data_IF_585074310042
#
_entry.id   IF_585074310042
#
_cell.length_a   1.000
_cell.length_b   1.000
_cell.length_c   1.000
_cell.angle_alpha   90.00
_cell.angle_beta   90.00
_cell.angle_gamma   90.00
#
_symmetry.space_group_name_H-M   'P 1'
#
loop_
_entity.id
_entity.type
_entity.pdbx_description
1 polymer ?
#
# COMPACT_ATOMS: atom_id res chain seq x y z
N UNK A 1 -2.58 -19.03 16.51
CA UNK A 1 -2.80 -18.31 16.59
C UNK A 1 -4.44 -18.13 15.90
N UNK A 2 -4.67 -19.46 15.00
CA UNK A 2 -5.76 -19.02 14.84
C UNK A 2 -7.19 -19.49 16.59
N UNK A 3 -6.70 -19.70 16.56
CA UNK A 3 -7.69 -20.18 17.98
C UNK A 3 -7.65 -18.54 18.97
N UNK A 4 -6.47 -17.98 18.75
CA UNK A 4 -6.41 -16.63 19.23
C UNK A 4 -7.46 -15.68 18.74
N UNK A 5 -7.66 -15.77 17.48
CA UNK A 5 -8.38 -15.09 16.78
C UNK A 5 -10.22 -15.25 16.80
N UNK A 6 -10.35 -16.83 16.76
CA UNK A 6 -11.55 -17.43 16.86
C UNK A 6 -12.77 -16.82 17.69
N UNK A 7 -12.85 -15.91 18.63
CA UNK A 7 -13.69 -15.06 19.86
C UNK A 7 -13.61 -13.57 18.66
N UNK A 8 -12.39 -13.02 18.13
CA UNK A 8 -12.76 -11.82 17.14
C UNK A 8 -13.30 -11.99 15.67
N UNK A 9 -13.04 -13.19 15.13
CA UNK A 9 -13.86 -13.67 13.97
C UNK A 9 -15.42 -13.99 14.51
N UNK A 10 -15.68 -14.42 15.26
CA UNK A 10 -16.86 -14.87 15.35
C UNK A 10 -17.37 -13.53 15.74
N UNK A 11 -16.95 -12.10 16.77
CA UNK A 11 -17.48 -11.32 16.81
C UNK A 11 -18.04 -10.34 16.13
N UNK A 12 -16.98 -10.24 15.28
CA UNK A 12 -16.55 -9.09 14.08
C UNK A 12 -17.41 -9.59 12.74
N UNK A 13 -17.76 -10.99 12.74
CA UNK A 13 -17.85 -11.33 11.03
C UNK A 13 -18.74 -12.71 11.17
N UNK A 14 -18.76 -12.86 12.09
CA UNK A 14 -19.93 -14.36 12.35
C UNK A 14 -19.13 -15.81 11.95
N UNK A 15 -18.01 -15.51 11.81
CA UNK A 15 -17.42 -17.14 11.50
C UNK A 15 -16.27 -17.92 12.44
N UNK A 16 -16.68 -19.29 12.30
CA UNK A 16 -15.88 -19.49 13.44
C UNK A 16 -14.93 -20.95 12.80
N UNK A 17 -14.00 -21.22 13.35
CA UNK A 17 -13.02 -21.91 12.59
C UNK A 17 -13.27 -23.50 12.18
N UNK A 18 -14.69 -23.96 12.63
CA UNK A 18 -15.18 -24.62 12.38
C UNK A 18 -15.89 -24.70 11.33
N UNK A 19 -16.33 -23.62 10.77
CA UNK A 19 -16.51 -23.11 9.65
C UNK A 19 -16.07 -23.74 8.38
N UNK A 20 -14.73 -23.31 8.47
CA UNK A 20 -13.25 -23.64 7.52
C UNK A 20 -13.16 -25.19 6.59
N UNK A 21 -14.22 -25.99 8.20
CA UNK A 21 -13.41 -27.10 7.64
C UNK A 21 -14.75 -28.41 6.37
N UNK A 22 -15.44 -27.33 5.75
CA UNK A 22 -16.37 -27.60 4.45
C UNK A 22 -15.34 -27.51 3.76
N UNK A 23 -15.37 -28.43 2.76
CA UNK A 23 -14.58 -28.42 0.88
C UNK A 23 -14.92 -27.23 0.09
N UNK A 24 -16.31 -26.70 0.74
CA UNK A 24 -16.46 -24.96 0.12
C UNK A 24 -16.47 -23.89 0.75
N UNK A 25 -15.71 -24.41 1.98
CA UNK A 25 -15.14 -22.88 3.05
C UNK A 25 -16.86 -22.97 3.71
N UNK A 26 -15.90 -21.43 4.43
CA UNK A 26 -15.18 -20.30 4.07
C UNK A 26 -14.12 -20.70 3.99
N UNK A 27 -13.00 -19.98 3.09
CA UNK A 27 -11.71 -19.89 3.10
C UNK A 27 -11.12 -18.60 3.97
N UNK A 28 -10.03 -18.57 4.15
CA UNK A 28 -9.63 -17.32 4.71
C UNK A 28 -7.83 -17.09 4.65
N UNK A 29 -7.89 -16.08 3.84
CA UNK A 29 -6.71 -15.10 3.54
C UNK A 29 -6.46 -14.29 4.56
N UNK A 30 -5.22 -13.60 5.35
CA UNK A 30 -4.93 -13.22 6.67
C UNK A 30 -3.62 -12.53 5.89
N UNK A 31 -3.63 -11.46 6.46
CA UNK A 31 -2.62 -10.35 5.95
C UNK A 31 -2.50 -9.07 6.76
N UNK A 32 -1.38 -8.59 6.90
CA UNK A 32 -1.22 -7.60 7.89
C UNK A 32 -1.60 -6.14 7.34
N UNK A 33 -1.29 -5.81 6.06
CA UNK A 33 -1.30 -4.12 5.57
C UNK A 33 -2.03 -4.53 3.79
N UNK A 34 -2.32 -4.24 2.87
CA UNK A 34 -2.44 -4.23 1.81
C UNK A 34 -1.65 -3.22 1.44
N UNK A 35 -1.05 -2.84 0.38
CA UNK A 35 -0.44 -1.69 -0.23
C UNK A 35 -0.88 -1.88 -1.47
N UNK A 36 -0.24 -2.61 -2.78
CA UNK A 36 -0.40 -2.18 -4.09
C UNK A 36 -1.21 -3.73 -4.54
N UNK A 37 -1.60 -4.48 -3.62
CA UNK A 37 -2.61 -5.58 -3.85
C UNK A 37 -2.28 -6.68 -4.43
N UNK A 38 -0.39 -6.67 -4.91
CA UNK A 38 0.10 -7.30 -5.92
C UNK A 38 0.03 -9.09 -4.73
N UNK A 39 0.47 -9.34 -3.75
CA UNK A 39 0.60 -10.45 -2.90
C UNK A 39 -0.45 -10.92 -3.16
N UNK A 40 -1.22 -10.48 -2.33
CA UNK A 40 -2.83 -11.01 -2.12
C UNK A 40 -3.67 -11.94 -3.34
N UNK A 41 -3.25 -11.12 -4.39
CA UNK A 41 -3.60 -10.97 -5.53
C UNK A 41 -2.56 -12.42 -6.10
N UNK A 42 -1.64 -12.36 -6.04
CA UNK A 42 -0.72 -13.87 -6.52
C UNK A 42 -0.74 -14.74 -5.99
N UNK A 43 -0.90 -14.64 -4.66
CA UNK A 43 -0.77 -15.90 -3.69
C UNK A 43 -2.60 -16.44 -3.98
N UNK A 44 -3.82 -15.90 -4.27
CA UNK A 44 -5.39 -16.24 -4.07
C UNK A 44 -5.48 -16.42 -6.21
N UNK A 45 -4.68 -15.80 -7.02
CA UNK A 45 -4.83 -16.41 -8.04
C UNK A 45 -4.30 -17.69 -8.34
N UNK A 46 -3.07 -18.19 -7.97
CA UNK A 46 -2.72 -19.14 -7.88
C UNK A 46 -3.44 -20.24 -7.10
N UNK A 47 -3.92 -20.27 -5.95
CA UNK A 47 -4.93 -20.71 -5.59
C UNK A 47 -6.22 -21.26 -6.05
N UNK A 48 -6.72 -19.85 -6.63
CA UNK A 48 -8.05 -19.99 -7.35
C UNK A 48 -7.29 -21.11 -8.61
N UNK A 49 -6.94 -20.84 -9.72
CA UNK A 49 -6.50 -21.88 -10.75
C UNK A 49 -6.63 -23.41 -10.05
N UNK A 50 -5.31 -23.44 -9.23
CA UNK A 50 -4.69 -25.08 -8.91
C UNK A 50 -5.53 -25.46 -7.88
N UNK A 51 -6.77 -25.21 -6.89
CA UNK A 51 -6.93 -25.67 -5.68
C UNK A 51 -8.60 -25.52 -5.15
N UNK A 52 -8.74 -24.25 -5.60
CA UNK A 52 -10.27 -23.48 -5.31
C UNK A 52 -11.31 -24.79 -5.89
N UNK A 53 -12.63 -24.73 -5.23
CA UNK A 53 -13.44 -25.33 -5.76
C UNK A 53 -14.36 -24.35 -6.22
N UNK A 54 -15.57 -24.96 -6.98
CA UNK A 54 -16.30 -24.63 -8.25
C UNK A 54 -16.78 -23.43 -7.57
N UNK A 55 -17.36 -23.11 -6.49
CA UNK A 55 -18.42 -22.09 -5.87
C UNK A 55 -17.46 -21.75 -4.61
N UNK A 56 -17.33 -21.25 -3.80
CA UNK A 56 -16.94 -21.05 -2.59
C UNK A 56 -16.96 -19.30 -2.01
N UNK A 57 -16.73 -19.03 -0.78
CA UNK A 57 -16.45 -17.95 -0.34
C UNK A 57 -15.04 -17.69 0.35
N UNK A 58 -14.30 -16.58 -0.25
CA UNK A 58 -12.92 -16.02 0.76
C UNK A 58 -13.33 -14.92 1.36
N UNK A 59 -12.51 -15.13 2.55
CA UNK A 59 -13.03 -13.68 3.71
C UNK A 59 -11.18 -13.24 3.69
N UNK A 60 -10.97 -12.51 3.08
CA UNK A 60 -9.33 -11.25 3.27
C UNK A 60 -9.71 -10.65 4.10
N UNK A 61 -8.70 -10.40 5.40
CA UNK A 61 -8.85 -10.03 6.66
C UNK A 61 -7.31 -9.70 6.68
N UNK A 62 -7.60 -8.15 7.04
CA UNK A 62 -5.95 -7.64 7.15
C UNK A 62 -6.00 -6.13 8.12
N UNK A 63 -5.68 -6.07 8.82
CA UNK A 63 -5.34 -4.73 9.63
C UNK A 63 -5.50 -3.28 8.78
N UNK A 64 -5.12 -2.69 7.52
CA UNK A 64 -5.60 -1.94 7.01
C UNK A 64 -5.38 -2.59 5.34
N UNK A 65 -5.96 -1.61 4.95
CA UNK A 65 -5.17 -1.58 3.07
C UNK A 65 -5.70 -0.40 2.83
N UNK A 66 -4.72 0.33 1.38
CA UNK A 66 -4.61 1.19 0.45
C UNK A 66 -6.07 0.59 -0.49
N UNK A 67 -7.00 1.74 -0.67
CA UNK A 67 -8.14 1.66 -1.95
C UNK A 67 -7.93 1.40 -3.04
N UNK A 68 -6.41 1.83 -3.13
CA UNK A 68 -6.33 1.53 -4.89
C UNK A 68 -5.31 -0.07 -4.70
N UNK A 69 -5.06 -0.37 -3.98
CA UNK A 69 -4.78 -1.54 -3.84
C UNK A 69 -5.71 -2.89 -3.52
N UNK A 70 -7.02 -2.50 -2.92
CA UNK A 70 -7.43 -3.27 -2.56
C UNK A 70 -8.77 -3.44 -4.26
N UNK A 71 -9.03 -2.45 -4.33
CA UNK A 71 -9.72 -2.22 -6.10
C UNK A 71 -9.26 -3.16 -6.53
N UNK A 72 -7.36 -2.58 -6.62
CA UNK A 72 -6.68 -3.44 -8.31
C UNK A 72 -7.25 -5.00 -7.66
N UNK A 73 -6.67 -5.85 -6.59
CA UNK A 73 -6.69 -7.10 -6.07
C UNK A 73 -8.52 -7.80 -6.43
N UNK A 74 -9.24 -6.61 -6.13
CA UNK A 74 -10.10 -7.39 -6.45
C UNK A 74 -11.03 -7.74 -7.81
N UNK A 75 -10.68 -7.14 -8.41
CA UNK A 75 -10.84 -6.45 -10.03
C UNK A 75 -9.71 -8.17 -10.69
N UNK A 76 -8.59 -8.15 -10.25
CA UNK A 76 -7.91 -8.92 -10.89
C UNK A 76 -8.31 -10.30 -10.28
N UNK A 77 -8.82 -10.85 -8.90
CA UNK A 77 -9.04 -11.81 -8.44
C UNK A 77 -10.80 -11.98 -9.43
N UNK A 78 -11.83 -10.89 -9.31
CA UNK A 78 -12.97 -11.59 -10.22
C UNK A 78 -12.52 -12.00 -11.82
N UNK A 79 -11.65 -11.73 -12.56
CA UNK A 79 -11.27 -12.13 -13.47
C UNK A 79 -10.68 -13.10 -13.33
N UNK A 80 -9.71 -13.75 -12.89
CA UNK A 80 -9.13 -15.25 -12.53
C UNK A 80 -10.29 -16.60 -12.11
N UNK A 81 -10.79 -15.93 -10.90
CA UNK A 81 -12.29 -16.40 -10.92
C UNK A 81 -13.16 -17.01 -12.31
N UNK A 82 -13.81 -15.86 -12.87
CA UNK A 82 -14.20 -15.75 -14.41
C UNK A 82 -13.66 -16.52 -15.39
N UNK A 83 -12.21 -16.26 -15.82
CA UNK A 83 -11.36 -17.50 -16.39
C UNK A 83 -11.13 -18.54 -16.10
N UNK A 84 -11.34 -19.38 -14.59
CA UNK A 84 -10.95 -20.51 -14.09
C UNK A 84 -12.73 -21.08 -14.54
N UNK A 85 -13.84 -20.57 -15.01
CA UNK A 85 -15.26 -21.23 -14.44
C UNK A 85 -15.53 -21.04 -13.48
N UNK A 86 -14.93 -20.75 -11.93
CA UNK A 86 -15.34 -20.92 -10.54
C UNK A 86 -16.51 -19.86 -10.50
N UNK A 87 -17.30 -19.74 -9.34
CA UNK A 87 -17.95 -19.09 -8.80
C UNK A 87 -17.62 -18.84 -6.91
N UNK A 88 -16.74 -17.34 -7.66
CA UNK A 88 -15.70 -17.22 -6.04
C UNK A 88 -16.17 -16.02 -5.73
N UNK A 89 -16.78 -15.87 -4.28
CA UNK A 89 -17.55 -14.84 -3.96
C UNK A 89 -15.90 -14.05 -2.54
N UNK A 90 -15.67 -12.90 -2.83
CA UNK A 90 -15.09 -12.03 -1.88
C UNK A 90 -15.43 -11.24 -1.09
N UNK A 91 -14.91 -11.45 0.26
CA UNK A 91 -15.08 -10.38 0.77
C UNK A 91 -13.92 -9.89 1.90
N UNK A 92 -13.48 -8.18 1.70
CA UNK A 92 -12.84 -7.76 2.44
C UNK A 92 -12.77 -7.36 4.32
N UNK A 93 -12.28 -7.40 5.08
CA UNK A 93 -11.94 -7.05 6.32
C UNK A 93 -10.75 -6.24 6.31
N UNK A 94 -11.34 -5.09 7.22
CA UNK A 94 -10.07 -4.31 7.86
C UNK A 94 -10.95 -3.14 8.44
N UNK A 95 -9.67 -3.08 9.77
CA UNK A 95 -10.06 -1.59 9.98
C UNK A 95 -9.84 -0.34 10.02
N UNK A 96 -8.58 -0.47 9.03
CA UNK A 96 -8.22 1.14 8.52
C UNK A 96 -8.06 1.47 7.11
N UNK A 97 -8.59 1.81 6.38
CA UNK A 97 -8.65 2.37 5.12
C UNK A 97 -7.81 3.58 4.83
N UNK A 98 -7.46 3.71 3.65
CA UNK A 98 -6.41 4.46 3.56
C UNK A 98 -6.23 5.35 1.85
N UNK A 99 -7.31 6.45 1.49
CA UNK A 99 -7.03 6.97 0.25
C UNK A 99 -5.91 6.92 -0.83
N UNK A 100 -5.18 6.19 -1.42
CA UNK A 100 -4.26 6.22 -2.65
C UNK A 100 -4.25 6.45 -3.86
N UNK A 101 -5.65 6.23 -4.11
CA UNK A 101 -6.13 6.33 -5.51
C UNK A 101 -5.61 7.33 -6.16
N UNK A 102 -5.04 7.47 -7.55
CA UNK A 102 -4.89 8.87 -8.38
C UNK A 102 -6.01 9.96 -8.30
N UNK A 103 -7.03 9.03 -9.02
CA UNK A 103 -8.02 9.81 -8.72
C UNK A 103 -8.52 10.87 -7.80
N UNK A 104 -8.28 10.48 -6.55
CA UNK A 104 -8.31 11.50 -5.09
C UNK A 104 -6.91 11.90 -4.88
N UNK A 105 -6.19 12.67 -5.74
CA UNK A 105 -4.68 13.08 -5.23
C UNK A 105 -5.27 13.74 -3.92
N UNK A 106 -5.80 14.81 -4.23
CA UNK A 106 -6.20 16.33 -3.67
C UNK A 106 -7.35 16.06 -2.22
N UNK A 107 -7.28 14.03 -2.07
CA UNK A 107 -8.09 13.56 -1.16
C UNK A 107 -7.51 12.87 -0.22
N UNK A 108 -6.10 12.91 -0.42
CA UNK A 108 -5.05 11.16 -0.22
C UNK A 108 -4.67 11.13 1.30
N UNK A 109 -4.77 10.29 1.32
CA UNK A 109 -4.37 9.74 2.66
C UNK A 109 -2.82 9.21 2.97
N UNK A 110 -2.06 9.41 1.98
CA UNK A 110 -0.50 9.35 1.62
C UNK A 110 -0.07 10.49 1.09
N UNK A 111 1.60 10.51 1.57
CA UNK A 111 2.23 11.55 0.63
C UNK A 111 2.59 12.40 -0.85
N UNK A 112 1.91 13.02 -1.24
CA UNK A 112 1.25 13.86 -1.91
C UNK A 112 1.87 15.01 -2.56
N UNK A 113 3.26 15.75 -2.38
CA UNK A 113 3.49 16.90 -2.10
C UNK A 113 2.32 17.96 -2.75
N UNK A 114 2.52 19.31 -1.82
CA UNK A 114 1.26 20.32 -2.53
C UNK A 114 1.91 21.22 -3.64
N UNK A 115 3.38 21.35 -3.09
CA UNK A 115 4.62 22.27 -3.10
C UNK A 115 5.79 21.14 -3.76
N UNK A 116 6.41 21.11 -4.65
CA UNK A 116 7.54 20.89 -4.74
C UNK A 116 9.11 22.06 -4.37
N UNK A 117 9.65 21.69 -3.20
CA UNK A 117 10.36 22.44 -2.84
C UNK A 117 11.87 22.79 -4.11
N UNK A 118 11.99 24.25 -4.09
CA UNK A 118 13.72 25.23 -5.22
C UNK A 118 14.40 24.12 -4.67
N UNK A 119 15.10 23.74 -3.57
CA UNK A 119 15.99 23.12 -3.64
C UNK A 119 17.15 22.80 -5.00
N UNK A 120 18.33 22.57 -5.44
CA UNK A 120 18.75 22.00 -6.66
C UNK A 120 18.06 20.75 -7.03
N UNK A 121 18.92 19.62 -5.74
CA UNK A 121 18.91 18.03 -6.08
C UNK A 121 17.41 18.08 -6.21
N UNK A 122 16.15 18.30 -5.64
CA UNK A 122 15.01 17.72 -6.01
C UNK A 122 14.72 18.53 -6.99
N UNK A 123 14.97 19.85 -7.97
CA UNK A 123 14.85 20.49 -8.64
C UNK A 123 15.20 19.39 -9.93
N UNK A 124 16.57 18.81 -9.72
CA UNK A 124 16.91 18.01 -10.80
C UNK A 124 16.48 16.60 -11.25
N UNK A 125 15.73 16.25 -9.34
CA UNK A 125 14.97 14.92 -9.70
C UNK A 125 13.65 15.28 -9.95
N UNK A 126 13.17 16.17 -10.48
CA UNK A 126 11.30 16.64 -10.67
C UNK A 126 11.56 16.67 -12.55
N UNK A 127 12.42 17.65 -13.14
CA UNK A 127 13.04 17.59 -14.22
C UNK A 127 13.50 16.42 -14.80
N UNK A 128 14.17 15.49 -14.17
CA UNK A 128 14.47 14.26 -15.14
C UNK A 128 13.30 13.74 -15.11
N UNK A 129 12.08 13.14 -13.87
CA UNK A 129 10.98 13.09 -14.46
C UNK A 129 10.00 13.29 -15.29
N UNK A 130 10.33 14.57 -15.55
CA UNK A 130 9.45 15.46 -16.22
C UNK A 130 9.68 14.92 -17.64
N UNK A 131 11.56 15.18 -17.80
CA UNK A 131 12.21 15.37 -19.46
C UNK A 131 11.62 13.33 -19.94
N UNK A 132 11.65 12.77 -18.70
CA UNK A 132 11.12 11.05 -19.25
C UNK A 132 9.74 11.31 -19.61
N UNK A 133 8.80 12.16 -19.47
CA UNK A 133 7.42 12.34 -20.09
C UNK A 133 6.34 12.18 -18.94
N UNK A 134 7.07 12.06 -17.73
CA UNK A 134 6.14 11.90 -16.54
C UNK A 134 6.43 12.70 -15.16
N UNK A 135 5.83 14.10 -15.75
CA UNK A 135 6.04 15.17 -14.36
C UNK A 135 5.28 15.15 -13.48
N UNK A 136 5.75 15.11 -12.33
CA UNK A 136 5.56 15.05 -10.76
C UNK A 136 3.76 16.12 -10.66
N UNK A 137 3.01 15.39 -10.66
CA UNK A 137 1.75 16.32 -10.38
C UNK A 137 1.46 16.52 -8.86
N UNK A 138 1.55 17.93 -8.88
CA UNK A 138 1.18 18.18 -7.32
C UNK A 138 -0.27 18.19 -6.31
N UNK A 139 -0.37 18.58 -5.53
CA UNK A 139 -1.49 18.06 -4.73
C UNK A 139 -1.90 19.36 -4.76
N UNK A 140 -3.73 19.73 -4.93
CA UNK A 140 -4.31 20.90 -4.62
C UNK A 140 -4.43 21.03 -3.42
N UNK A 141 -4.56 22.27 -2.48
CA UNK A 141 -5.02 21.69 -1.10
C UNK A 141 -6.29 22.49 -1.58
N UNK A 142 -7.17 22.07 -1.01
CA UNK A 142 -7.95 22.64 -0.77
C UNK A 142 -8.94 23.47 0.30
N UNK A 143 -10.09 24.29 0.00
CA UNK A 143 -10.41 25.18 1.24
C UNK A 143 -12.06 24.96 1.79
N UNK A 144 -12.35 23.88 2.58
CA UNK A 144 -11.56 23.91 3.52
C UNK A 144 -10.18 22.69 3.27
N UNK A 145 -9.30 22.69 3.84
CA UNK A 145 -8.54 21.60 3.80
C UNK A 145 -9.07 19.75 4.18
N UNK A 146 -8.55 18.71 3.50
CA UNK A 146 -8.95 17.27 3.07
C UNK A 146 -8.52 17.16 4.70
N UNK A 147 -9.47 16.51 5.43
CA UNK A 147 -9.33 16.24 6.45
C UNK A 147 -8.94 14.56 6.54
N UNK A 148 -7.53 14.36 6.47
CA UNK A 148 -7.12 12.96 6.21
C UNK A 148 -7.44 12.53 8.01
N UNK A 149 -7.00 11.35 8.30
CA UNK A 149 -7.34 10.86 9.82
C UNK A 149 -5.50 10.73 10.34
N UNK A 150 -4.38 10.38 9.12
CA UNK A 150 -3.26 10.25 9.59
C UNK A 150 -2.60 11.88 9.61
N UNK A 151 -3.11 12.99 8.97
CA UNK A 151 -2.42 14.27 9.14
C UNK A 151 -3.07 15.04 9.94
N UNK A 152 -2.52 15.33 11.09
CA UNK A 152 -2.79 16.32 12.05
C UNK A 152 -3.58 17.66 11.58
N UNK A 153 -2.92 18.36 10.69
CA UNK A 153 -2.91 19.35 10.07
C UNK A 153 -2.39 19.56 8.19
N UNK A 154 -2.68 20.69 7.35
CA UNK A 154 -2.45 20.29 6.39
C UNK A 154 -0.59 21.17 6.43
N UNK A 155 -0.40 21.62 7.02
CA UNK A 155 0.30 22.80 7.60
C UNK A 155 1.70 21.35 7.81
N UNK A 156 1.23 20.42 8.87
CA UNK A 156 2.06 19.65 9.50
C UNK A 156 2.27 18.56 8.49
N UNK A 157 1.18 18.02 7.41
CA UNK A 157 1.43 17.48 5.96
C UNK A 157 2.68 17.88 5.12
N UNK A 158 2.45 19.03 4.67
CA UNK A 158 3.22 19.76 3.41
C UNK A 158 5.10 19.64 4.49
N UNK A 159 4.80 20.19 5.95
CA UNK A 159 6.31 19.89 6.29
C UNK A 159 6.91 18.09 6.03
N UNK A 160 6.08 17.37 6.51
CA UNK A 160 6.13 16.15 5.92
C UNK A 160 6.77 15.37 5.04
N UNK A 161 5.80 16.21 3.96
CA UNK A 161 6.42 16.03 2.71
C UNK A 161 7.11 16.59 1.75
N UNK A 162 7.79 17.82 2.41
CA UNK A 162 8.91 18.01 2.65
C UNK A 162 10.13 17.46 2.90
N UNK A 163 10.24 17.24 4.23
CA UNK A 163 11.14 16.61 4.83
C UNK A 163 11.67 15.41 4.02
N UNK A 164 10.51 13.97 4.02
CA UNK A 164 10.31 12.84 3.75
C UNK A 164 11.24 13.37 2.21
N UNK A 165 10.27 14.23 1.16
CA UNK A 165 10.96 14.24 -0.14
C UNK A 165 12.53 14.67 -0.40
N UNK A 166 12.72 15.42 0.21
CA UNK A 166 14.29 15.73 0.66
C UNK A 166 15.07 14.80 0.77
N UNK A 167 14.74 13.60 2.21
CA UNK A 167 15.30 12.86 2.27
C UNK A 167 15.50 11.84 1.55
N UNK A 168 14.38 11.44 0.69
CA UNK A 168 14.14 10.39 -0.38
C UNK A 168 15.05 10.81 -1.31
N UNK A 169 15.05 11.87 -1.71
CA UNK A 169 16.42 12.53 -2.69
C UNK A 169 17.74 11.91 -2.99
N UNK A 170 17.78 12.86 -1.23
CA UNK A 170 19.38 12.34 -0.72
C UNK A 170 19.89 11.17 -0.76
N UNK A 171 18.87 10.46 -0.07
CA UNK A 171 18.72 8.76 0.17
C UNK A 171 19.74 8.23 -1.59
N UNK A 172 18.54 8.54 -2.51
CA UNK A 172 18.94 8.25 -4.00
C UNK A 172 20.02 8.40 -4.41
N UNK A 173 20.96 9.35 -4.24
CA UNK A 173 22.32 9.97 -4.22
C UNK A 173 23.43 9.29 -3.73
N UNK A 174 23.16 9.34 -2.32
CA UNK A 174 24.18 8.39 -1.41
C UNK A 174 23.96 7.04 -1.62
N UNK A 175 23.10 6.18 -2.16
CA UNK A 175 22.72 4.66 -2.29
C UNK A 175 22.21 4.15 -3.76
N UNK A 176 23.55 4.61 -4.56
CA UNK A 176 22.99 4.41 -6.43
C UNK A 176 22.78 3.21 -6.40
N UNK A 177 22.85 1.63 -5.37
CA UNK A 177 22.60 0.63 -5.70
C UNK A 177 21.17 0.28 -5.59
N UNK A 178 19.81 1.41 -5.06
CA UNK A 178 18.83 1.20 -4.93
C UNK A 178 17.95 0.92 -6.12
N UNK A 179 17.16 0.13 -6.31
CA UNK A 179 16.72 -0.49 -7.61
C UNK A 179 16.15 1.27 -8.07
N UNK A 180 16.13 1.60 -8.77
CA UNK A 180 15.21 2.88 -9.92
C UNK A 180 13.33 3.02 -9.45
N UNK A 181 13.48 1.63 -9.10
CA UNK A 181 11.78 1.48 -8.39
C UNK A 181 11.33 2.00 -7.06
N UNK A 182 12.53 2.16 -6.24
CA UNK A 182 12.43 2.78 -5.05
C UNK A 182 12.76 4.25 -5.11
N UNK A 183 11.61 5.10 -5.27
CA UNK A 183 11.57 6.43 -5.13
C UNK A 183 11.70 7.08 -3.82
N UNK A 184 11.54 8.64 -3.86
CA UNK A 184 12.03 9.36 -2.87
C UNK A 184 10.57 8.85 -1.62
N UNK A 185 9.73 9.31 -2.33
CA UNK A 185 8.72 8.87 -1.21
C UNK A 185 8.24 7.53 -1.09
N UNK A 186 9.01 6.05 -1.76
CA UNK A 186 8.75 4.83 -1.65
C UNK A 186 8.93 4.01 -2.60
N UNK A 187 8.47 2.62 -3.07
CA UNK A 187 8.31 1.69 -3.84
C UNK A 187 7.43 2.25 -4.66
N UNK A 188 7.71 2.53 -5.98
CA UNK A 188 6.33 2.71 -7.72
C UNK A 188 7.37 1.79 -8.76
N UNK A 189 6.50 1.03 -9.36
CA UNK A 189 6.57 0.76 -10.40
C UNK A 189 6.28 1.52 -11.50
N UNK A 190 5.70 2.74 -11.00
CA UNK A 190 5.22 3.79 -12.03
C UNK A 190 6.99 4.84 -11.81
N UNK A 191 6.97 5.86 -12.50
CA UNK A 191 7.28 7.09 -12.65
C UNK A 191 6.81 7.98 -12.09
N UNK A 192 6.78 8.16 -10.78
CA UNK A 192 6.45 9.18 -9.98
C UNK A 192 7.13 9.41 -8.78
N UNK A 193 7.11 10.03 -7.71
CA UNK A 193 8.02 10.52 -6.83
C UNK A 193 7.79 9.11 -5.89
N UNK A 194 6.97 8.80 -5.60
CA UNK A 194 6.80 7.11 -4.73
C UNK A 194 5.21 6.75 -4.57
N UNK A 195 5.42 5.67 -3.82
CA UNK A 195 3.85 5.06 -3.33
C UNK A 195 3.16 5.81 -1.71
N UNK A 196 4.29 6.58 -0.95
CA UNK A 196 3.86 7.61 -0.26
C UNK A 196 3.11 7.20 0.79
N UNK A 197 2.97 5.81 1.44
CA UNK A 197 2.70 5.51 2.43
C UNK A 197 3.06 5.30 3.83
N UNK A 198 2.49 6.11 4.98
CA UNK A 198 3.48 5.77 6.14
C UNK A 198 3.12 4.67 6.98
N UNK A 199 2.29 3.66 6.35
CA UNK A 199 1.96 2.41 7.51
C UNK A 199 3.24 1.89 7.75
N UNK A 200 3.96 1.66 8.89
CA UNK A 200 4.76 0.95 9.43
C UNK A 200 3.76 -0.35 10.64
N UNK A 201 4.13 -1.68 10.40
CA UNK A 201 3.96 -2.32 11.34
C UNK A 201 5.18 -2.89 12.69
N UNK A 202 4.86 -3.51 13.39
CA UNK A 202 5.86 -4.00 14.69
C UNK A 202 6.35 -5.16 13.96
N UNK A 203 5.65 -5.57 12.67
CA UNK A 203 6.96 -6.45 11.96
C UNK A 203 7.99 -6.57 10.97
N UNK A 204 7.52 -5.12 10.31
CA UNK A 204 8.20 -4.48 8.99
C UNK A 204 7.92 -3.44 8.84
N UNK A 205 8.88 -2.39 8.14
CA UNK A 205 8.81 -1.50 7.42
C UNK A 205 8.92 -1.41 5.67
N UNK A 206 7.74 -1.68 5.06
CA UNK A 206 7.39 -2.10 3.85
C UNK A 206 8.32 -0.74 2.77
N UNK A 207 8.86 -1.58 2.01
CA UNK A 207 9.12 -0.63 0.40
C UNK A 207 8.41 0.45 0.23
N UNK A 208 7.22 0.68 0.65
CA UNK A 208 6.21 1.39 -0.18
C UNK A 208 6.16 2.71 0.15
N UNK A 209 6.80 2.64 1.85
CA UNK A 209 7.08 3.85 2.70
C UNK A 209 8.37 4.33 2.18
N UNK A 210 8.55 5.68 2.38
CA UNK A 210 9.38 6.60 2.17
C UNK A 210 10.95 5.47 2.31
N UNK A 211 11.95 5.79 1.88
CA UNK A 211 13.59 5.11 1.89
C UNK A 211 14.13 5.69 3.10
N UNK A 212 13.44 7.10 3.26
CA UNK A 212 14.43 7.29 4.73
C UNK A 212 13.68 6.48 6.31
N UNK A 213 12.64 5.80 5.95
CA UNK A 213 12.02 5.23 6.86
C UNK A 213 12.75 4.01 7.47
N UNK A 214 13.63 3.14 5.68
CA UNK A 214 13.85 1.93 6.16
C UNK A 214 15.31 1.77 4.87
N UNK A 215 15.50 2.46 4.60
CA UNK A 215 16.82 2.74 4.10
C UNK A 215 18.58 2.72 4.68
N UNK A 216 18.81 1.59 4.51
CA UNK A 216 20.11 1.40 5.69
C UNK A 216 21.52 1.89 4.85
N UNK A 217 22.39 1.62 5.60
CA UNK A 217 24.07 1.96 5.06
C UNK A 217 24.46 2.61 3.97
N UNK A 218 24.70 3.84 3.54
CA UNK A 218 25.23 4.91 4.68
C UNK A 218 23.86 5.92 4.98
N UNK A 219 22.75 5.32 5.65
CA UNK A 219 21.62 5.76 5.70
C UNK A 219 21.37 5.19 7.18
N UNK A 220 20.84 6.24 8.31
CA UNK A 220 20.55 5.83 9.59
C UNK A 220 18.91 5.78 9.39
N UNK A 221 18.21 4.35 8.96
CA UNK A 221 16.56 4.37 8.99
C UNK A 221 16.25 5.07 10.28
N UNK A 222 15.03 5.04 10.29
CA UNK A 222 14.17 5.30 11.21
C UNK A 222 13.23 4.37 12.00
N UNK A 223 13.10 3.01 10.81
CA UNK A 223 12.47 1.66 11.14
C UNK A 223 13.34 0.98 10.67
N UNK A 224 13.29 -0.21 11.64
CA UNK A 224 14.22 -1.54 11.40
C UNK A 224 13.16 -2.30 10.10
N UNK A 225 14.05 -2.64 8.64
CA UNK A 225 13.51 -3.46 7.81
C UNK A 225 13.98 -4.75 7.95
N UNK A 226 13.04 -5.87 7.38
CA UNK A 226 13.36 -6.95 7.39
C UNK A 226 12.74 -7.08 6.05
N UNK A 227 14.26 -7.86 5.41
CA UNK A 227 13.57 -8.42 3.68
C UNK A 227 13.44 -9.79 3.89
N UNK A 228 12.66 -9.91 3.11
CA UNK A 228 12.07 -11.30 3.02
C UNK A 228 12.96 -11.99 1.63
#
# INVERSE_FOLDING_TARGET
>A
MLNLFESALRTAIGIEIGNCNSPTGPFIYLDDVIFSGNRVRHDLETWIHNSAPSSCIVHIIVMAYHRGGQWYASNKLKQAAQSAGKEIKIHWWRSIEVEDRRYYLSQSDVLRPAVFPQEPDIQEYVNMLTSEGYPPEARAVTNPPYQSPFFKTEEGRQLLEYALLHAGVRIRQLCPFLPDKIRPLGFSILKILGFGSTIVTFRNCPNTCPPAFWAGNPWYPLFPRKTN
#
